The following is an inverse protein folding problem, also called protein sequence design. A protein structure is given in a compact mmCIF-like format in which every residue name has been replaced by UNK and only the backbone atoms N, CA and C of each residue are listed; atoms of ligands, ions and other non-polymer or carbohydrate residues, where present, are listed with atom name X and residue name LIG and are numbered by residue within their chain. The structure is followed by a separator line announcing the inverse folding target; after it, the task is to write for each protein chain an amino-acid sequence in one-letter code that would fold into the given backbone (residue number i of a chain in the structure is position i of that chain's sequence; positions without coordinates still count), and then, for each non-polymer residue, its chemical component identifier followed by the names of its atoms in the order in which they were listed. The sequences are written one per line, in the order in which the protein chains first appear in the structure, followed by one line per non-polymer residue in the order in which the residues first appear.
data_IF_397481330169
#
_entry.id   IF_397481330169
#
_cell.length_a   1.000
_cell.length_b   1.000
_cell.length_c   1.000
_cell.angle_alpha   90.00
_cell.angle_beta   90.00
_cell.angle_gamma   90.00
#
_symmetry.space_group_name_H-M   'P 1'
#
loop_
_entity.id
_entity.type
_entity.pdbx_description
1 polymer ?
#
# COMPACT_ATOMS: atom_id res chain seq x y z
N UNK A 1 -8.53 -1.19 -13.84
CA UNK A 1 -9.31 -0.88 -12.64
C UNK A 1 -9.75 -1.55 -11.14
N UNK A 2 -9.64 -1.42 -10.24
CA UNK A 2 -9.49 -1.89 -8.71
C UNK A 2 -10.56 -2.62 -8.63
N UNK A 3 -10.46 -4.03 -8.19
CA UNK A 3 -11.61 -5.09 -7.72
C UNK A 3 -11.77 -4.89 -6.59
N UNK A 4 -13.42 -5.22 -6.63
CA UNK A 4 -14.40 -5.25 -5.42
C UNK A 4 -13.42 -6.22 -4.94
N UNK A 5 -13.20 -5.99 -3.37
CA UNK A 5 -12.60 -7.47 -2.63
C UNK A 5 -14.04 -8.32 -2.28
N UNK A 6 -14.14 -9.58 -3.12
CA UNK A 6 -15.64 -10.57 -3.60
C UNK A 6 -16.06 -10.12 -2.27
N UNK A 7 -17.10 -10.55 -2.94
CA UNK A 7 -18.51 -11.19 -1.57
C UNK A 7 -18.37 -12.54 -1.53
N UNK A 8 -17.08 -13.49 -2.15
CA UNK A 8 -16.65 -14.54 -1.77
C UNK A 8 -16.57 -15.22 -0.68
N UNK A 9 -16.15 -16.55 -0.15
CA UNK A 9 -15.34 -16.88 1.24
C UNK A 9 -14.57 -16.21 1.84
N UNK A 10 -14.46 -16.53 3.07
CA UNK A 10 -13.44 -15.25 3.57
C UNK A 10 -11.80 -15.53 3.27
N UNK A 11 -11.57 -16.81 2.48
CA UNK A 11 -10.26 -17.10 2.20
C UNK A 11 -10.12 -16.69 1.07
N UNK A 12 -11.27 -16.35 -0.01
CA UNK A 12 -11.09 -15.39 -1.76
C UNK A 12 -10.88 -14.28 -1.19
N UNK A 13 -11.58 -13.67 -0.26
CA UNK A 13 -11.29 -12.18 0.23
C UNK A 13 -10.03 -11.60 0.75
N UNK A 14 -9.18 -12.59 1.49
CA UNK A 14 -7.96 -12.24 2.15
C UNK A 14 -7.07 -12.44 1.12
N UNK A 15 -7.25 -13.18 0.01
CA UNK A 15 -6.30 -13.60 -1.07
C UNK A 15 -6.22 -12.40 -2.27
N UNK A 16 -7.33 -11.79 -2.21
CA UNK A 16 -7.67 -10.92 -3.03
C UNK A 16 -6.97 -9.29 -2.23
N UNK A 17 -7.31 -9.82 -1.49
CA UNK A 17 -6.27 -8.39 -0.31
C UNK A 17 -4.98 -8.41 -0.54
N UNK A 18 -4.22 -9.95 -0.22
CA UNK A 18 -2.79 -9.57 -0.03
C UNK A 18 -2.59 -9.35 -2.03
N UNK A 19 -3.41 -10.02 -2.79
CA UNK A 19 -2.88 -9.58 -4.24
C UNK A 19 -3.00 -8.05 -4.46
N UNK A 20 -3.68 -7.13 -4.10
CA UNK A 20 -3.61 -5.79 -3.55
C UNK A 20 -2.52 -5.30 -3.08
N UNK A 21 -2.00 -5.65 -1.69
CA UNK A 21 -1.21 -5.13 -1.00
C UNK A 21 0.17 -5.51 -1.98
N UNK A 22 0.02 -6.80 -2.61
CA UNK A 22 1.44 -6.87 -3.27
C UNK A 22 2.10 -6.26 -4.18
N UNK A 23 0.63 -5.99 -5.11
CA UNK A 23 0.29 -4.77 -6.24
C UNK A 23 0.74 -3.41 -5.80
N UNK A 24 0.49 -3.30 -4.93
CA UNK A 24 0.51 -1.67 -4.21
C UNK A 24 2.03 -1.46 -4.24
N UNK A 25 2.54 -2.30 -2.99
CA UNK A 25 4.00 -2.04 -3.24
C UNK A 25 4.70 -2.00 -4.15
N UNK A 26 4.40 -2.62 -5.25
CA UNK A 26 5.19 -2.66 -6.92
C UNK A 26 5.23 -0.98 -7.25
N UNK A 27 4.05 -0.92 -7.33
CA UNK A 27 3.44 0.33 -7.68
C UNK A 27 4.20 1.86 -7.27
N UNK A 28 3.97 1.30 -5.85
CA UNK A 28 4.79 2.48 -4.92
C UNK A 28 6.21 2.25 -5.39
N UNK A 29 6.91 1.59 -5.32
CA UNK A 29 8.41 1.39 -5.58
C UNK A 29 8.61 1.77 -7.14
N UNK A 30 8.16 2.08 -7.94
CA UNK A 30 7.92 2.38 -9.11
C UNK A 30 7.77 3.49 -9.37
N UNK A 31 6.78 4.28 -8.76
CA UNK A 31 6.12 5.69 -8.62
C UNK A 31 7.29 6.54 -7.49
N UNK A 32 7.91 5.90 -6.79
CA UNK A 32 9.08 6.76 -6.18
C UNK A 32 10.14 6.94 -7.12
N UNK A 33 10.62 6.35 -7.74
CA UNK A 33 11.72 6.13 -8.93
C UNK A 33 11.34 6.75 -9.94
N UNK A 34 10.39 7.30 -10.18
CA UNK A 34 9.53 8.07 -11.29
C UNK A 34 9.66 9.58 -10.00
N UNK A 35 9.33 9.73 -9.28
CA UNK A 35 9.67 10.85 -8.50
C UNK A 35 11.11 10.88 -8.17
N UNK A 36 11.99 10.37 -7.79
CA UNK A 36 13.25 10.90 -7.53
C UNK A 36 14.18 10.76 -9.14
N UNK A 37 13.39 10.18 -10.15
CA UNK A 37 14.21 10.73 -11.47
C UNK A 37 13.75 12.06 -12.26
N UNK A 38 12.30 12.78 -11.50
CA UNK A 38 11.94 14.36 -11.70
C UNK A 38 12.60 15.55 -10.75
N UNK A 39 13.12 14.74 -9.38
CA UNK A 39 13.80 15.24 -9.07
C UNK A 39 15.20 15.96 -9.16
N UNK A 40 15.98 14.61 -9.67
CA UNK A 40 17.25 14.66 -9.79
C UNK A 40 18.03 15.10 -11.55
N UNK A 41 16.91 14.82 -12.25
CA UNK A 41 17.15 15.41 -13.76
C UNK A 41 15.77 15.90 -14.65
N UNK A 42 15.74 17.09 -14.27
CA UNK A 42 15.07 17.86 -14.47
C UNK A 42 15.44 17.83 -16.35
N UNK A 43 16.19 18.14 -16.78
CA UNK A 43 15.65 18.19 -18.56
C UNK A 43 15.74 16.69 -18.66
N UNK A 44 15.38 15.20 -18.63
CA UNK A 44 15.16 14.18 -18.92
C UNK A 44 13.36 13.62 -19.44
N UNK A 45 13.56 13.44 -20.87
CA UNK A 45 12.91 13.25 -21.55
C UNK A 45 11.28 12.75 -20.07
N UNK A 46 10.44 12.82 -19.95
CA UNK A 46 9.28 12.02 -19.22
C UNK A 46 9.01 10.50 -20.12
N UNK A 47 9.48 9.42 -19.55
CA UNK A 47 8.86 7.89 -20.47
C UNK A 47 6.92 8.39 -20.45
N UNK A 48 7.04 8.26 -21.88
CA UNK A 48 5.59 8.50 -22.65
C UNK A 48 4.40 7.49 -21.57
N UNK A 49 4.64 7.74 -20.21
CA UNK A 49 3.82 7.03 -19.52
C UNK A 49 2.69 8.81 -19.03
N UNK A 50 1.87 8.50 -20.14
CA UNK A 50 0.76 9.43 -19.92
C UNK A 50 0.16 9.42 -18.79
N UNK A 51 0.13 9.71 -17.03
CA UNK A 51 -0.47 9.52 -16.06
C UNK A 51 -0.01 10.34 -14.76
N UNK A 52 0.02 11.42 -15.24
CA UNK A 52 0.68 12.80 -14.57
C UNK A 52 -0.58 13.08 -13.72
N UNK A 53 -1.49 13.21 -13.24
CA UNK A 53 -2.93 12.97 -12.54
C UNK A 53 -3.80 12.39 -11.62
N UNK A 54 -3.97 11.67 -11.95
CA UNK A 54 -4.99 10.37 -11.36
C UNK A 54 -4.96 9.18 -10.15
N UNK A 55 -5.85 8.80 -9.60
CA UNK A 55 -5.51 8.41 -8.15
C UNK A 55 -4.64 7.26 -8.57
N UNK A 56 -3.72 6.57 -7.43
CA UNK A 56 -3.29 5.51 -7.33
C UNK A 56 -4.05 4.51 -7.10
N UNK A 57 -3.64 3.32 -8.17
CA UNK A 57 -4.23 2.18 -7.94
C UNK A 57 -4.90 1.67 -6.22
N UNK A 58 -3.98 1.73 -5.52
CA UNK A 58 -4.13 1.50 -4.08
C UNK A 58 -4.84 2.46 -3.82
N UNK A 59 -4.88 3.42 -3.97
CA UNK A 59 -6.43 4.92 -2.89
C UNK A 59 -7.29 4.47 -3.57
N UNK A 60 -7.54 4.27 -4.95
CA UNK A 60 -8.97 4.18 -5.62
C UNK A 60 -9.27 2.72 -5.16
N UNK A 61 -8.51 1.76 -5.46
CA UNK A 61 -9.11 0.27 -3.95
C UNK A 61 -9.60 0.19 -2.53
N UNK A 62 -8.65 1.15 -2.13
CA UNK A 62 -8.76 1.59 -0.61
C UNK A 62 -10.40 2.20 -0.52
N UNK A 63 -10.55 3.00 -1.44
CA UNK A 63 -11.85 4.06 -1.24
C UNK A 63 -13.09 3.31 -1.33
N UNK A 64 -12.89 1.92 -2.49
CA UNK A 64 -13.99 1.21 -2.73
C UNK A 64 -14.27 0.57 -1.86
N UNK A 65 -13.11 -0.27 -1.10
CA UNK A 65 -13.25 -1.21 0.28
C UNK A 65 -13.72 -0.90 1.45
N UNK A 66 -12.96 0.41 1.62
CA UNK A 66 -12.92 1.12 3.12
C UNK A 66 -13.87 0.58 4.14
N UNK A 67 -15.23 0.02 3.66
CA UNK A 67 -16.53 -0.34 4.31
C UNK A 67 -16.42 -1.88 4.36
N UNK A 68 -15.40 -3.10 3.78
CA UNK A 68 -15.37 -4.15 4.03
C UNK A 68 -14.64 -4.48 5.43
N UNK A 69 -15.22 -5.62 5.93
CA UNK A 69 -14.94 -5.69 7.46
C UNK A 69 -13.49 -5.93 7.60
N UNK A 70 -12.68 -6.92 6.45
CA UNK A 70 -11.23 -7.39 6.39
C UNK A 70 -10.35 -5.85 6.42
N UNK A 71 -10.76 -5.02 6.17
CA UNK A 71 -10.72 -3.74 5.60
C UNK A 71 -11.12 -3.05 6.52
N UNK A 72 -11.44 -2.66 7.16
CA UNK A 72 -12.26 -1.30 8.30
C UNK A 72 -11.50 -2.03 9.48
N UNK A 73 -10.23 -2.03 9.59
CA UNK A 73 -9.71 -2.21 10.83
C UNK A 73 -8.29 -0.83 10.79
N UNK A 74 -8.03 -0.54 12.01
CA UNK A 74 -7.24 0.22 12.43
C UNK A 74 -6.20 0.62 11.82
N UNK A 75 -5.38 -0.63 11.69
CA UNK A 75 -4.15 -0.72 10.57
C UNK A 75 -4.16 -0.32 9.40
N UNK A 76 -5.20 -0.68 8.76
CA UNK A 76 -5.76 -0.50 6.90
C UNK A 76 -5.77 1.34 7.51
N UNK A 77 -6.60 1.30 7.99
CA UNK A 77 -7.15 3.37 8.62
C UNK A 77 -5.32 4.31 8.33
N UNK A 78 -4.68 3.65 8.94
CA UNK A 78 -3.73 4.11 9.30
C UNK A 78 -2.16 3.77 7.90
N UNK A 79 -2.78 2.81 7.35
CA UNK A 79 -2.08 2.51 5.92
C UNK A 79 -2.25 3.88 5.18
N UNK A 80 -3.40 3.89 4.86
CA UNK A 80 -4.22 4.78 3.91
C UNK A 80 -3.56 6.02 4.22
N UNK A 81 -3.40 6.43 5.65
CA UNK A 81 -3.45 7.87 6.13
C UNK A 81 -1.57 7.84 5.72
N UNK A 82 -0.97 6.89 6.19
CA UNK A 82 0.29 7.77 5.19
C UNK A 82 0.90 6.85 4.27
N UNK A 83 0.04 6.57 3.56
CA UNK A 83 -0.03 6.45 2.14
C UNK A 83 -0.67 8.33 1.36
N UNK A 84 -1.56 8.50 1.91
CA UNK A 84 -2.36 9.83 1.67
C UNK A 84 -0.70 11.12 2.28
N UNK A 85 -0.12 10.50 2.97
CA UNK A 85 0.76 11.65 3.47
C UNK A 85 1.76 11.70 2.23
N UNK A 86 1.97 10.48 2.40
CA UNK A 86 3.53 10.26 1.29
C UNK A 86 2.77 11.03 0.16
N UNK A 87 1.64 10.96 -0.66
CA UNK A 87 1.72 11.54 -2.10
C UNK A 87 1.45 13.31 -1.79
N UNK A 88 1.24 13.50 -0.60
CA UNK A 88 0.88 15.07 -0.37
C UNK A 88 2.65 15.64 0.15
N UNK A 89 2.74 14.67 0.38
CA UNK A 89 4.57 15.10 0.49
C UNK A 89 5.28 15.12 -1.20
N UNK A 90 5.16 14.23 -1.84
CA UNK A 90 5.53 13.96 -3.02
C UNK A 90 5.15 15.05 -3.62
N UNK A 91 3.77 15.55 -3.74
CA UNK A 91 3.32 16.52 -4.72
C UNK A 91 3.34 18.31 -4.50
N UNK A 92 3.88 18.33 -2.79
CA UNK A 92 4.70 19.67 -2.47
C UNK A 92 6.26 19.44 -2.80
N UNK A 93 6.97 18.73 -3.12
CA UNK A 93 8.52 18.41 -3.25
C UNK A 93 8.23 18.78 -4.52
N UNK A 94 7.92 18.34 -5.82
CA UNK A 94 7.63 18.53 -6.90
C UNK A 94 7.41 19.78 -7.43
N UNK A 95 6.03 20.10 -7.09
CA UNK A 95 5.80 20.98 -6.97
C UNK A 95 6.85 22.59 -6.89
N UNK A 96 7.58 22.61 -5.79
CA UNK A 96 8.54 23.21 -5.66
C UNK A 96 9.48 23.16 -6.26
N UNK A 97 10.29 21.89 -6.84
CA UNK A 97 11.42 21.59 -7.63
C UNK A 97 10.68 22.21 -8.97
N UNK A 98 9.53 22.08 -9.69
CA UNK A 98 9.23 23.34 -10.79
C UNK A 98 9.20 24.27 -11.01
N UNK A 99 9.00 24.91 -9.12
CA UNK A 99 8.95 26.52 -9.54
C UNK A 99 9.97 27.49 -9.77
N UNK A 100 10.82 26.85 -8.44
CA UNK A 100 12.06 27.05 -7.82
C UNK A 100 13.40 26.50 -8.36
N UNK A 101 13.10 25.46 -8.88
CA UNK A 101 14.08 24.73 -9.67
C UNK A 101 15.24 23.83 -8.18
N UNK A 102 14.67 24.02 -6.69
CA UNK A 102 15.41 23.68 -5.66
C UNK A 102 14.83 22.53 -5.49
N UNK A 103 15.64 21.61 -4.95
CA UNK A 103 14.82 20.85 -3.66
C UNK A 103 15.40 20.81 -1.88
N UNK A 104 14.59 20.83 -1.42
CA UNK A 104 14.50 20.93 -0.18
C UNK A 104 14.48 20.07 0.38
N UNK A 105 16.27 19.43 1.24
CA UNK A 105 16.25 18.36 1.97
C UNK A 105 15.66 17.62 2.93
N UNK A 106 15.06 18.84 3.73
CA UNK A 106 14.23 18.64 4.81
C UNK A 106 12.61 17.80 4.77
N UNK A 107 12.05 18.35 3.28
CA UNK A 107 11.08 18.01 2.85
C UNK A 107 11.26 16.65 1.74
N UNK A 108 12.30 16.58 1.05
CA UNK A 108 12.95 15.28 0.78
C UNK A 108 12.95 13.96 1.71
N UNK A 109 13.64 14.49 3.00
CA UNK A 109 13.39 13.70 3.99
C UNK A 109 12.49 12.91 4.47
N UNK A 110 11.69 14.17 4.90
CA UNK A 110 10.09 13.72 5.06
C UNK A 110 9.65 12.95 3.99
N UNK A 111 9.61 13.12 2.96
CA UNK A 111 8.89 12.02 2.16
C UNK A 111 9.63 10.45 1.89
N UNK A 112 10.55 10.79 2.13
CA UNK A 112 10.95 9.20 2.41
C UNK A 112 10.54 8.52 3.49
N UNK A 113 11.03 9.44 4.80
CA UNK A 113 10.37 8.71 6.18
C UNK A 113 9.08 8.01 5.71
N UNK A 114 8.55 9.19 5.16
CA UNK A 114 6.51 8.13 4.71
C UNK A 114 7.04 7.40 3.94
N UNK A 115 7.78 7.34 2.77
CA UNK A 115 7.50 5.88 2.05
C UNK A 115 8.01 4.59 2.72
N UNK A 116 9.03 4.93 3.86
CA UNK A 116 9.76 4.22 4.52
C UNK A 116 8.37 3.54 5.64
N UNK A 117 7.77 4.48 6.40
CA UNK A 117 6.92 4.21 7.25
C UNK A 117 5.56 3.15 6.22
N UNK A 118 5.10 3.68 5.21
CA UNK A 118 4.26 2.99 4.16
C UNK A 118 4.29 1.54 3.95
N UNK A 119 5.91 1.56 3.73
CA UNK A 119 6.16 0.24 3.10
C UNK A 119 6.17 -0.86 4.50
N UNK A 120 6.72 -0.33 5.90
CA UNK A 120 6.75 -1.01 6.68
C UNK A 120 5.41 -1.33 6.95
N UNK A 121 4.52 -0.72 7.21
CA UNK A 121 2.91 -0.71 7.27
C UNK A 121 2.69 -1.88 6.35
N UNK A 122 2.55 -1.60 5.04
CA UNK A 122 2.30 -2.93 4.35
C UNK A 122 2.74 -4.25 4.42
N UNK A 123 4.37 -4.03 4.72
CA UNK A 123 4.84 -5.58 4.71
C UNK A 123 4.23 -6.60 6.17
N UNK A 124 3.49 -5.58 7.21
CA UNK A 124 2.91 -5.89 8.40
C UNK A 124 1.50 -6.49 8.39
N UNK A 125 0.85 -5.79 6.99
CA UNK A 125 -0.50 -5.99 6.69
C UNK A 125 -0.16 -7.10 5.86
N UNK A 126 0.35 -7.70 5.00
CA UNK A 126 0.95 -9.08 4.42
C UNK A 126 1.01 -10.01 5.41
N UNK A 127 2.06 -9.92 6.29
CA UNK A 127 2.26 -10.97 7.17
C UNK A 127 1.12 -11.17 8.17
N UNK A 128 0.25 -10.54 8.86
CA UNK A 128 -1.02 -10.65 9.50
C UNK A 128 -1.97 -11.41 8.40
N UNK A 129 -1.75 -11.03 6.99
CA UNK A 129 -3.10 -11.60 6.50
C UNK A 129 -2.63 -13.31 5.85
N UNK A 130 -1.21 -13.31 5.53
CA UNK A 130 -0.56 -14.52 5.54
C UNK A 130 -0.72 -15.53 6.91
N UNK A 131 -0.26 -14.70 7.72
CA UNK A 131 -0.50 -16.16 8.95
C UNK A 131 -1.68 -15.86 9.32
N UNK A 132 -3.32 -15.39 9.45
CA UNK A 132 -4.35 -15.85 9.32
C UNK A 132 -4.89 -16.75 8.45
N UNK A 133 -4.61 -16.94 7.20
CA UNK A 133 -4.74 -17.76 5.96
C UNK A 133 -4.11 -18.75 6.71
N UNK A 134 -2.45 -18.86 6.68
CA UNK A 134 -2.09 -20.47 7.07
C UNK A 134 -2.58 -21.15 8.26
N UNK A 135 -3.56 -20.37 9.33
CA UNK A 135 -3.82 -20.90 10.24
C UNK A 135 -5.24 -21.20 10.19
N UNK A 136 -5.88 -21.14 8.94
CA UNK A 136 -6.74 -22.10 8.79
C UNK A 136 -6.84 -23.38 7.73
N UNK A 137 -7.12 -24.17 7.71
CA UNK A 137 -7.32 -25.35 6.71
C UNK A 137 -8.23 -25.37 5.35
N UNK A 138 -7.27 -25.22 4.66
CA UNK A 138 -7.91 -24.94 3.50
C UNK A 138 -9.07 -25.90 2.55
N UNK A 139 -9.00 -27.07 2.88
CA UNK A 139 -9.96 -27.83 3.13
C UNK A 139 -11.40 -27.98 3.44
N UNK A 140 -11.66 -27.52 4.83
CA UNK A 140 -12.39 -27.36 5.81
C UNK A 140 -13.00 -26.34 6.41
N UNK A 141 -11.90 -25.26 6.24
CA UNK A 141 -11.86 -23.87 6.76
C UNK A 141 -12.09 -23.45 8.33
N UNK A 142 -11.71 -25.04 9.05
CA UNK A 142 -11.29 -24.66 10.44
C UNK A 142 -10.06 -24.60 10.51
N UNK A 143 -9.81 -24.11 12.18
CA UNK A 143 -8.36 -23.64 12.44
C UNK A 143 -7.69 -24.96 12.30
N UNK A 144 -5.97 -25.07 11.65
CA UNK A 144 -5.41 -26.05 11.75
C UNK A 144 -5.06 -26.82 12.88
N UNK A 145 -4.52 -27.65 12.82
CA UNK A 145 -3.88 -28.26 14.39
C UNK A 145 -2.99 -27.46 15.20
N UNK A 146 -2.15 -26.82 14.64
CA UNK A 146 -1.04 -26.08 15.47
C UNK A 146 -1.97 -25.01 16.03
N UNK A 147 -2.92 -24.17 15.12
CA UNK A 147 -3.31 -23.51 16.01
C UNK A 147 -4.43 -23.63 17.09
N UNK A 148 -5.11 -25.11 17.19
CA UNK A 148 -5.90 -25.41 18.36
C UNK A 148 -5.23 -25.86 19.17
N UNK A 149 -3.68 -26.34 19.09
CA UNK A 149 -2.83 -26.92 20.00
C UNK A 149 -2.11 -25.92 20.81
N UNK A 150 -1.91 -24.74 20.23
CA UNK A 150 -2.27 -23.45 20.69
C UNK A 150 -2.70 -22.73 22.12
N UNK A 151 -3.84 -23.18 21.71
CA UNK A 151 -5.15 -22.33 22.40
C UNK A 151 -5.20 -22.92 23.39
N UNK A 152 -4.86 -24.67 23.61
CA UNK A 152 -5.21 -25.52 24.60
C UNK A 152 -3.99 -26.00 25.44
N UNK A 153 -2.71 -24.92 24.97
CA UNK A 153 -1.40 -24.92 25.88
C UNK A 153 -1.15 -23.26 26.75
N UNK A 154 -2.25 -22.65 26.43
CA UNK A 154 -2.65 -21.38 27.16
C UNK A 154 -3.55 -21.29 28.22
#
# INVERSE_FOLDING_TARGET
MPGSVANGGMADAERDILAELDKALGEHVALLLRWNRKLVLPDSPAPDTEDDDHDCDFGAWYALNRHNRLIDQPAMHALATTHQQLHDSAKRLLSARDVDNEVDSAEFDMMALRAESFFAQLRRLERAFRTARSDVDPLTGTYNRQTMMGDLNA
#
